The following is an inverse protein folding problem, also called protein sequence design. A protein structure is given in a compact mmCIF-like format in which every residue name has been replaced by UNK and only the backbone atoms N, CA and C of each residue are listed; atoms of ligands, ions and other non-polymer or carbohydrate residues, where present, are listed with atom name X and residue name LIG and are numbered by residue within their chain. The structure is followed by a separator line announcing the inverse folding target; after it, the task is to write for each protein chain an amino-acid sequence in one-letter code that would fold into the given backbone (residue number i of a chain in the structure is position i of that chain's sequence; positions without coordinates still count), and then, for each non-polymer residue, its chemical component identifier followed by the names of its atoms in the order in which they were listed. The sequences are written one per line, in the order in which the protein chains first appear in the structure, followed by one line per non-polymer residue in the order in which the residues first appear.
data_IF_895906916980
#
_entry.id   IF_895906916980
#
_cell.length_a   1.000
_cell.length_b   1.000
_cell.length_c   1.000
_cell.angle_alpha   90.00
_cell.angle_beta   90.00
_cell.angle_gamma   90.00
#
_symmetry.space_group_name_H-M   'P 1'
#
loop_
_entity.id
_entity.type
_entity.pdbx_description
1 polymer ?
#
# COMPACT_ATOMS: atom_id res chain seq x y z
N UNK A 1 4.10 -13.32 2.74
CA UNK A 1 4.56 -12.14 1.55
C UNK A 1 4.99 -11.35 2.99
N UNK A 2 4.31 -10.91 4.07
CA UNK A 2 5.28 -10.00 4.43
C UNK A 2 6.50 -10.02 5.14
N UNK A 3 6.43 -11.49 5.65
CA UNK A 3 7.73 -12.45 6.21
C UNK A 3 9.04 -12.62 4.97
N UNK A 4 8.01 -12.71 3.84
CA UNK A 4 9.17 -12.87 2.61
C UNK A 4 9.83 -11.40 2.43
N UNK A 5 9.36 -10.71 2.64
CA UNK A 5 9.66 -8.80 1.85
C UNK A 5 10.58 -8.45 2.79
N UNK A 6 10.11 -8.49 4.35
CA UNK A 6 10.93 -8.02 5.78
C UNK A 6 11.64 -9.07 6.44
N UNK A 7 12.65 -8.46 6.80
CA UNK A 7 13.33 -9.42 7.76
C UNK A 7 13.97 -8.95 8.85
N UNK A 8 13.17 -7.46 8.73
CA UNK A 8 13.49 -6.84 10.40
C UNK A 8 11.74 -6.63 11.31
N UNK A 9 12.40 -7.48 12.74
CA UNK A 9 10.54 -7.80 13.22
C UNK A 9 9.87 -6.63 13.21
N UNK A 10 10.90 -5.16 13.88
CA UNK A 10 9.85 -4.23 13.99
C UNK A 10 8.96 -3.80 12.77
N UNK A 11 9.37 -3.87 11.46
CA UNK A 11 9.06 -3.47 10.53
C UNK A 11 7.95 -5.01 9.89
N UNK A 12 8.04 -6.24 10.09
CA UNK A 12 6.71 -7.11 10.21
C UNK A 12 6.00 -6.40 11.37
N UNK A 13 6.18 -6.37 12.11
CA UNK A 13 4.95 -6.26 13.54
C UNK A 13 4.34 -4.90 12.84
N UNK A 14 5.07 -3.90 12.71
CA UNK A 14 4.16 -2.78 11.64
C UNK A 14 3.22 -2.68 10.62
N UNK A 15 4.42 -3.73 9.80
CA UNK A 15 2.76 -4.29 8.79
C UNK A 15 1.39 -4.85 9.16
N UNK A 16 2.24 -6.26 9.95
CA UNK A 16 1.10 -7.14 10.35
C UNK A 16 -0.29 -6.31 11.54
N UNK A 17 -0.13 -5.24 12.21
CA UNK A 17 -0.84 -4.46 12.91
C UNK A 17 -1.51 -3.46 12.79
N UNK A 18 -1.20 -3.37 11.07
CA UNK A 18 -1.75 -1.81 10.50
C UNK A 18 -2.94 -2.73 9.61
N UNK A 19 -4.01 -1.63 9.69
CA UNK A 19 -5.07 -1.78 8.58
C UNK A 19 -5.34 -2.70 7.53
N UNK A 20 -6.13 -3.24 7.42
CA UNK A 20 -6.71 -3.85 6.06
C UNK A 20 -5.14 -5.12 5.89
N UNK A 21 -4.65 -5.63 6.65
CA UNK A 21 -3.09 -6.68 6.75
C UNK A 21 -3.24 -7.60 5.86
N UNK A 22 -4.96 -7.83 5.87
CA UNK A 22 -4.79 -9.75 4.75
C UNK A 22 -5.06 -9.38 3.61
N UNK A 23 -5.53 -7.46 3.23
CA UNK A 23 -6.02 -7.43 1.93
C UNK A 23 -4.79 -7.36 1.21
N UNK A 24 -4.21 -5.95 2.27
CA UNK A 24 -2.08 -5.99 1.61
C UNK A 24 -1.47 -6.56 1.22
N UNK A 25 -1.69 -7.89 1.95
CA UNK A 25 -1.02 -9.19 1.80
C UNK A 25 -1.43 -10.11 0.73
N UNK A 26 -2.78 -10.20 0.43
CA UNK A 26 -3.45 -10.78 -0.85
C UNK A 26 -2.91 -10.29 -1.94
N UNK A 27 -2.59 -8.87 -1.88
CA UNK A 27 -2.36 -7.89 -3.16
C UNK A 27 -0.86 -7.93 -3.14
N UNK A 28 0.24 -8.17 -2.58
CA UNK A 28 1.56 -8.06 -2.65
C UNK A 28 1.69 -9.36 -3.38
N UNK A 29 0.92 -10.83 -3.05
CA UNK A 29 1.06 -12.33 -3.08
C UNK A 29 0.60 -12.20 -4.40
N UNK A 30 -0.74 -11.49 -5.12
CA UNK A 30 -0.81 -11.30 -6.37
C UNK A 30 0.61 -10.72 -7.50
N UNK A 31 0.73 -9.58 -6.94
CA UNK A 31 2.01 -8.87 -7.73
C UNK A 31 3.36 -9.96 -7.64
N UNK A 32 3.60 -10.49 -6.29
CA UNK A 32 4.82 -11.44 -6.89
C UNK A 32 4.55 -12.49 -7.63
N UNK A 33 3.20 -13.09 -7.95
CA UNK A 33 2.63 -14.07 -9.17
C UNK A 33 3.19 -13.75 -10.14
N UNK A 34 2.96 -11.95 -10.56
CA UNK A 34 2.47 -11.42 -11.91
C UNK A 34 4.21 -10.99 -12.20
N UNK A 35 5.44 -11.76 -11.76
CA UNK A 35 6.64 -11.07 -11.55
C UNK A 35 7.61 -10.45 -11.44
N UNK A 36 6.27 -9.57 -10.81
CA UNK A 36 7.33 -7.98 -9.56
C UNK A 36 8.46 -8.07 -9.12
N UNK A 37 9.31 -7.70 -9.39
CA UNK A 37 11.02 -7.56 -8.74
C UNK A 37 10.52 -7.17 -7.48
N UNK A 38 11.54 -8.14 -6.35
CA UNK A 38 11.42 -7.50 -4.76
C UNK A 38 11.72 -6.59 -4.20
N UNK A 39 12.49 -5.45 -4.83
CA UNK A 39 12.29 -4.24 -4.82
C UNK A 39 11.12 -3.33 -4.87
N UNK A 40 10.44 -3.66 -6.37
CA UNK A 40 9.59 -3.18 -6.12
C UNK A 40 8.14 -3.51 -5.53
N UNK A 41 8.09 -4.97 -4.99
CA UNK A 41 7.16 -5.53 -3.60
C UNK A 41 7.81 -4.59 -2.59
N UNK A 42 8.65 -4.51 -2.52
CA UNK A 42 9.16 -3.38 -0.86
C UNK A 42 8.63 -1.89 -1.11
N UNK A 43 8.56 -1.22 -2.50
CA UNK A 43 7.87 0.07 -2.38
C UNK A 43 6.47 -0.15 -1.92
N UNK A 44 5.84 -0.93 -3.13
CA UNK A 44 4.35 -1.42 -3.01
C UNK A 44 3.78 -1.61 -1.32
N UNK A 45 4.21 -2.98 -0.58
CA UNK A 45 4.18 -2.40 0.76
C UNK A 45 3.94 -1.74 1.97
N UNK A 46 5.15 -0.60 1.08
CA UNK A 46 5.01 0.82 2.13
C UNK A 46 3.60 1.74 1.80
N UNK A 47 3.91 1.78 0.46
CA UNK A 47 2.62 2.39 -0.11
C UNK A 47 0.98 1.96 0.54
N UNK A 48 1.05 0.44 0.41
CA UNK A 48 -0.26 0.36 0.88
C UNK A 48 -0.47 0.07 2.32
N UNK A 49 0.43 -0.11 3.33
CA UNK A 49 0.38 0.75 4.61
C UNK A 49 -0.06 2.11 4.63
N UNK A 50 0.48 3.21 4.27
CA UNK A 50 0.03 4.35 4.39
C UNK A 50 -1.47 4.41 3.69
N UNK A 51 -1.58 4.21 2.77
CA UNK A 51 -2.78 4.13 2.36
C UNK A 51 -4.24 3.55 3.15
N UNK A 52 -3.85 2.62 3.42
CA UNK A 52 -4.56 1.54 4.48
C UNK A 52 -4.80 2.48 6.02
N UNK A 53 -3.56 3.51 6.47
CA UNK A 53 -3.62 4.22 7.48
C UNK A 53 -4.35 5.00 7.31
N UNK A 54 -4.60 5.61 6.16
CA UNK A 54 -5.41 6.96 6.04
C UNK A 54 -6.67 6.37 5.56
N UNK A 55 -7.16 5.27 4.86
CA UNK A 55 -8.38 4.75 5.16
C UNK A 55 -9.29 3.91 6.04
N UNK A 56 -8.23 4.04 7.38
CA UNK A 56 -8.77 3.39 8.81
C UNK A 56 -9.92 4.08 9.08
N UNK A 57 -10.37 5.57 8.74
CA UNK A 57 -11.63 6.53 9.10
C UNK A 57 -12.43 5.44 8.52
N UNK A 58 -12.37 4.63 7.52
CA UNK A 58 -13.60 4.09 6.70
C UNK A 58 -13.74 2.20 7.67
N UNK A 59 -14.59 2.30 7.89
CA UNK A 59 -14.90 0.64 8.75
C UNK A 59 -15.17 -0.32 8.04
N UNK A 60 -15.21 -0.06 6.52
CA UNK A 60 -15.35 -1.27 6.17
C UNK A 60 -14.42 -1.22 4.54
N UNK A 61 -13.93 -2.09 3.74
CA UNK A 61 -13.02 -1.94 3.01
C UNK A 61 -14.37 -1.76 1.65
N UNK A 62 -15.23 -1.39 1.75
CA UNK A 62 -15.89 -0.79 0.53
C UNK A 62 -15.35 1.08 -0.02
N UNK A 63 -14.57 0.87 -0.11
CA UNK A 63 -14.39 2.03 0.10
C UNK A 63 -14.29 2.49 -1.30
N UNK A 64 -15.15 3.30 -1.75
CA UNK A 64 -15.55 4.19 -2.90
C UNK A 64 -14.08 5.14 -3.14
N UNK A 65 -14.63 4.96 -5.07
CA UNK A 65 -13.55 5.80 -5.79
C UNK A 65 -13.14 6.89 -5.05
N UNK A 66 -14.33 7.85 -4.47
CA UNK A 66 -14.41 9.39 -4.12
C UNK A 66 -13.71 9.32 -2.48
N UNK A 67 -13.49 8.14 -1.78
CA UNK A 67 -12.54 7.80 -0.59
C UNK A 67 -11.23 8.13 -0.64
N UNK A 68 -11.10 6.92 -1.83
CA UNK A 68 -9.81 6.49 -2.29
C UNK A 68 -9.29 8.26 -2.91
N UNK A 69 -9.89 8.93 -3.62
CA UNK A 69 -9.19 10.97 -3.68
C UNK A 69 -9.30 11.39 -3.19
N UNK A 70 -9.95 11.10 -1.88
CA UNK A 70 -10.02 12.22 -0.52
C UNK A 70 -8.99 11.61 0.02
N UNK A 71 -8.98 10.20 0.38
CA UNK A 71 -6.88 10.30 1.00
C UNK A 71 -5.79 10.45 0.05
N UNK A 72 -6.30 10.33 -0.93
CA UNK A 72 -5.02 10.92 -2.21
C UNK A 72 -4.74 12.35 -1.67
N UNK A 73 -5.52 13.31 -1.29
CA UNK A 73 -4.97 14.45 -1.12
C UNK A 73 -3.84 14.72 -0.16
N UNK A 74 -3.74 13.69 0.35
CA UNK A 74 -2.41 13.63 1.34
C UNK A 74 -0.67 13.42 0.50
N UNK A 75 -1.29 13.02 -0.58
CA UNK A 75 -0.21 12.23 -1.44
C UNK A 75 0.97 13.29 -1.78
N UNK A 76 0.86 14.73 -2.21
CA UNK A 76 1.84 15.34 -2.15
C UNK A 76 2.73 15.36 -1.04
N UNK A 77 2.19 15.58 -0.05
CA UNK A 77 2.73 15.81 1.39
C UNK A 77 4.01 14.46 1.42
N UNK A 78 3.52 13.30 0.98
CA UNK A 78 4.44 12.45 1.01
C UNK A 78 5.28 12.19 0.30
N UNK A 79 5.19 12.42 -0.45
CA UNK A 79 6.24 13.12 -2.41
C UNK A 79 7.53 13.23 -1.70
N UNK A 80 6.77 15.11 -0.75
CA UNK A 80 8.24 15.25 -0.83
C UNK A 80 9.10 14.66 0.68
N UNK A 81 8.81 13.93 1.35
CA UNK A 81 8.73 13.10 3.15
C UNK A 81 9.66 12.03 2.45
N UNK A 82 9.02 11.29 1.56
CA UNK A 82 9.57 9.97 0.97
C UNK A 82 11.09 9.95 -0.40
N UNK A 83 10.90 11.28 -0.63
CA UNK A 83 11.44 11.27 -1.89
C UNK A 83 11.34 10.62 -3.17
N UNK A 84 9.78 9.39 -3.34
CA UNK A 84 9.70 9.18 -4.39
C UNK A 84 8.19 9.56 -4.40
N UNK A 85 8.12 9.91 -6.05
CA UNK A 85 6.33 10.12 -6.22
C UNK A 85 5.66 8.98 -6.12
N UNK A 86 4.67 9.03 -5.60
CA UNK A 86 3.76 7.89 -5.89
C UNK A 86 3.20 7.75 -7.14
N UNK A 87 3.79 6.56 -7.95
CA UNK A 87 3.71 6.62 -9.36
C UNK A 87 2.51 7.11 -9.50
N UNK A 88 2.13 8.27 -10.28
CA UNK A 88 1.10 8.73 -10.54
C UNK A 88 0.62 7.24 -11.73
N UNK A 89 1.66 7.03 -12.57
CA UNK A 89 0.98 5.86 -13.66
C UNK A 89 0.08 4.49 -13.09
N UNK A 90 0.95 3.90 -11.77
CA UNK A 90 0.21 3.24 -10.88
C UNK A 90 -0.75 2.98 -10.15
N UNK A 91 -1.40 4.07 -9.58
CA UNK A 91 -2.25 4.63 -8.61
C UNK A 91 -3.62 4.37 -9.18
N UNK A 92 -3.43 5.09 -11.04
CA UNK A 92 -5.03 5.31 -11.60
C UNK A 92 -5.37 3.78 -13.02
N UNK A 93 -4.10 3.16 -13.16
CA UNK A 93 -4.12 2.15 -13.76
C UNK A 93 -4.52 0.78 -13.05
N UNK A 94 -4.50 0.54 -11.45
CA UNK A 94 -3.95 -0.82 -11.20
C UNK A 94 -5.58 -0.91 -10.14
N UNK A 95 -5.88 -0.01 -9.28
CA UNK A 95 -6.74 0.26 -8.23
C UNK A 95 -8.19 0.59 -9.03
N UNK A 96 -8.30 0.60 -9.78
CA UNK A 96 -10.07 0.89 -11.25
C UNK A 96 -10.04 0.00 -11.56
N UNK A 97 -9.29 -1.32 -11.69
CA UNK A 97 -9.31 -2.72 -12.32
C UNK A 97 -10.47 -3.60 -12.04
#
# INVERSE_FOLDING_TARGET
MFEELFKLPSVLARHKSAPFAEERKRYLSYCAQQGYAHATLLVMAHELLWVARKLSVYPRLRVTLEQIKAAAKGWAQRERLCGHALNKRWTRARFIR
#
